data_IF_378174332174
#
_entry.id   IF_378174332174
#
_cell.length_a   1.000
_cell.length_b   1.000
_cell.length_c   1.000
_cell.angle_alpha   90.00
_cell.angle_beta   90.00
_cell.angle_gamma   90.00
#
_symmetry.space_group_name_H-M   'P 1'
#
loop_
_entity.id
_entity.type
_entity.pdbx_description
1 polymer ?
#
# COMPACT_ATOMS: atom_id res chain seq x y z
N UNK A 1 -6.61 2.50 -10.97
CA UNK A 1 -6.18 1.27 -11.58
C UNK A 1 -7.01 1.09 -12.57
N UNK A 2 -8.15 0.68 -12.76
CA UNK A 2 -9.11 0.23 -13.68
C UNK A 2 -8.84 1.74 -14.76
N UNK A 3 -8.81 2.37 -14.33
CA UNK A 3 -8.50 3.61 -15.42
C UNK A 3 -7.61 3.72 -16.50
N UNK A 4 -6.16 3.42 -15.43
CA UNK A 4 -5.18 2.82 -16.23
C UNK A 4 -5.46 1.70 -17.13
N UNK A 5 -5.57 0.88 -16.73
CA UNK A 5 -5.34 -0.56 -17.42
C UNK A 5 -6.88 -0.31 -18.97
N UNK A 6 -7.56 0.33 -18.61
CA UNK A 6 -8.19 0.76 -20.05
C UNK A 6 -7.63 1.79 -20.63
N UNK A 7 -6.75 2.48 -20.35
CA UNK A 7 -6.21 3.24 -21.31
C UNK A 7 -4.78 3.07 -21.99
N UNK A 8 -4.21 1.78 -21.25
CA UNK A 8 -2.56 1.41 -21.50
C UNK A 8 -2.85 -0.58 -22.41
N UNK A 9 -4.19 -0.96 -21.76
CA UNK A 9 -4.20 -2.01 -22.04
C UNK A 9 -5.72 -2.72 -23.13
N UNK A 10 -6.42 -1.56 -22.89
CA UNK A 10 -7.45 -1.56 -23.49
C UNK A 10 -8.71 -2.60 -23.43
N UNK A 11 -8.92 -2.86 -21.89
CA UNK A 11 -9.77 -3.99 -21.39
C UNK A 11 -11.06 -2.98 -21.13
N UNK A 12 -11.83 -4.07 -21.96
CA UNK A 12 -13.39 -3.25 -21.59
C UNK A 12 -13.90 -3.58 -20.23
N UNK A 13 -14.09 -2.52 -19.72
CA UNK A 13 -14.68 -2.28 -18.20
C UNK A 13 -16.19 -3.03 -18.26
N UNK A 14 -16.57 -3.72 -17.41
CA UNK A 14 -17.43 -4.38 -17.62
C UNK A 14 -18.42 -2.83 -16.56
N UNK A 15 -20.12 -2.58 -17.39
CA UNK A 15 -20.86 -1.76 -16.31
C UNK A 15 -20.63 -1.58 -14.64
N UNK A 16 -20.92 -2.85 -14.14
CA UNK A 16 -20.57 -2.67 -12.57
C UNK A 16 -19.44 -2.18 -11.72
N UNK A 17 -18.34 -2.25 -13.17
CA UNK A 17 -17.27 -1.31 -12.25
C UNK A 17 -17.24 -0.13 -12.47
N UNK A 18 -17.89 0.75 -13.25
CA UNK A 18 -18.54 2.02 -13.20
C UNK A 18 -19.11 2.66 -12.43
N UNK A 19 -20.40 1.85 -11.94
CA UNK A 19 -20.97 1.86 -10.63
C UNK A 19 -19.51 2.08 -9.40
N UNK A 20 -19.31 0.91 -8.93
CA UNK A 20 -17.92 0.63 -7.72
C UNK A 20 -17.39 2.04 -7.97
N UNK A 21 -16.88 2.65 -9.15
CA UNK A 21 -15.94 3.79 -9.17
C UNK A 21 -16.47 5.21 -8.75
N UNK A 22 -17.75 5.22 -9.09
CA UNK A 22 -18.59 6.43 -8.75
C UNK A 22 -18.84 5.98 -7.30
N UNK A 23 -18.97 4.99 -7.14
CA UNK A 23 -19.54 4.80 -5.56
C UNK A 23 -18.61 5.49 -4.18
N UNK A 24 -16.91 4.35 -4.81
CA UNK A 24 -15.59 5.22 -4.36
C UNK A 24 -15.42 6.31 -4.63
N UNK A 25 -15.57 7.10 -5.77
CA UNK A 25 -15.44 8.58 -5.41
C UNK A 25 -16.44 9.18 -4.50
N UNK A 26 -17.56 8.90 -4.52
CA UNK A 26 -18.70 9.55 -3.55
C UNK A 26 -18.16 9.31 -2.08
N UNK A 27 -17.63 7.96 -1.83
CA UNK A 27 -16.87 7.79 -0.22
C UNK A 27 -15.96 9.31 -0.10
N UNK A 28 -15.15 8.87 -1.24
CA UNK A 28 -13.88 10.21 -0.79
C UNK A 28 -14.21 11.73 -0.88
N UNK A 29 -15.74 11.99 -1.52
CA UNK A 29 -15.84 13.44 -1.62
C UNK A 29 -16.62 13.63 0.16
N UNK A 30 -17.42 11.97 0.80
CA UNK A 30 -18.17 12.36 1.93
C UNK A 30 -17.35 13.00 2.77
N UNK A 31 -15.88 11.70 2.67
CA UNK A 31 -15.24 11.72 3.64
C UNK A 31 -14.38 13.31 3.66
N UNK A 32 -14.21 13.67 2.72
CA UNK A 32 -13.95 15.38 2.47
C UNK A 32 -14.63 15.98 2.66
N UNK A 33 -15.51 16.40 2.95
CA UNK A 33 -16.94 17.01 3.27
C UNK A 33 -17.20 16.67 4.65
N UNK A 34 -17.05 15.78 5.40
CA UNK A 34 -17.06 15.22 6.89
C UNK A 34 -15.47 15.91 7.32
N UNK A 35 -14.48 16.08 7.33
CA UNK A 35 -13.18 16.48 8.03
C UNK A 35 -13.21 17.83 8.78
N UNK A 36 -13.58 17.42 9.75
CA UNK A 36 -13.09 18.22 11.14
C UNK A 36 -12.01 19.14 11.51
N UNK A 37 -11.52 19.73 9.76
CA UNK A 37 -10.45 20.53 9.71
C UNK A 37 -8.98 20.16 10.00
N UNK A 38 -8.52 18.79 9.81
CA UNK A 38 -7.33 18.12 10.31
C UNK A 38 -6.50 17.48 8.41
N UNK A 39 -7.28 17.66 7.40
CA UNK A 39 -7.23 17.05 6.59
C UNK A 39 -7.03 18.93 5.52
N UNK A 40 -5.55 18.44 5.14
CA UNK A 40 -5.02 20.02 4.25
C UNK A 40 -4.99 18.94 3.05
N UNK A 41 -5.55 19.93 1.86
CA UNK A 41 -5.53 19.70 0.48
C UNK A 41 -4.06 19.10 0.13
N UNK A 42 -2.91 19.63 0.80
CA UNK A 42 -2.08 18.66 0.33
C UNK A 42 -1.96 17.42 0.74
N UNK A 43 -1.85 17.01 1.79
CA UNK A 43 -2.56 15.48 2.47
C UNK A 43 -3.42 15.35 1.45
N UNK A 44 -4.26 15.77 0.75
CA UNK A 44 -5.17 14.99 -0.09
C UNK A 44 -4.71 15.04 -1.79
N UNK A 45 -3.81 15.77 -1.89
CA UNK A 45 -3.21 15.43 -3.48
C UNK A 45 -2.09 14.81 -2.77
N UNK A 46 -0.92 14.35 -2.36
CA UNK A 46 -0.67 13.01 -1.85
C UNK A 46 -1.07 11.64 -1.62
N UNK A 47 -2.50 12.11 -0.75
CA UNK A 47 -2.88 10.16 -1.25
C UNK A 47 -2.92 10.10 -2.41
N UNK A 48 -3.78 11.42 -3.25
CA UNK A 48 -4.44 10.58 -4.42
C UNK A 48 -2.57 10.09 -5.56
N UNK A 49 -1.50 10.58 -5.23
CA UNK A 49 -0.42 10.49 -6.01
C UNK A 49 -0.42 9.50 -5.66
N UNK A 50 -0.24 8.63 -4.16
CA UNK A 50 0.32 7.46 -3.46
C UNK A 50 -0.66 6.49 -4.50
N UNK A 51 -2.04 6.52 -4.40
CA UNK A 51 -3.36 6.01 -5.01
C UNK A 51 -2.88 5.41 -6.66
N UNK A 52 -2.23 6.74 -6.88
CA UNK A 52 -2.23 6.75 -8.81
C UNK A 52 -0.84 5.90 -9.16
N UNK A 53 0.70 6.24 -7.86
CA UNK A 53 1.85 5.31 -7.95
C UNK A 53 1.51 4.12 -7.66
N UNK A 54 0.69 3.29 -6.78
CA UNK A 54 0.27 2.10 -6.83
C UNK A 54 -0.47 1.09 -7.69
N UNK A 55 -1.30 2.09 -8.68
CA UNK A 55 -2.32 1.94 -9.73
C UNK A 55 -0.60 1.47 -10.87
N UNK A 56 0.28 1.96 -11.01
CA UNK A 56 0.97 1.88 -11.88
C UNK A 56 1.96 1.01 -11.27
N UNK A 57 2.37 0.53 -9.95
CA UNK A 57 2.90 -0.02 -9.54
C UNK A 57 2.17 -1.84 -9.78
N UNK A 58 0.60 -2.08 -9.67
CA UNK A 58 0.67 -2.72 -9.66
C UNK A 58 -0.17 -3.19 -11.37
N UNK A 59 0.01 -2.17 -12.25
CA UNK A 59 0.14 -2.66 -13.95
C UNK A 59 1.41 -2.89 -14.19
N UNK A 60 2.61 -2.73 -13.68
CA UNK A 60 4.10 -2.94 -14.23
C UNK A 60 4.14 -4.43 -13.41
N UNK A 61 3.00 -4.60 -12.38
CA UNK A 61 3.59 -5.63 -11.64
C UNK A 61 2.54 -7.23 -12.49
N UNK A 62 1.41 -6.55 -12.91
CA UNK A 62 0.90 -7.72 -13.61
C UNK A 62 1.31 -7.87 -15.14
N UNK A 63 2.06 -7.15 -16.03
CA UNK A 63 2.94 -7.27 -17.18
C UNK A 63 4.55 -7.84 -17.21
N UNK A 64 5.14 -7.69 -15.57
CA UNK A 64 5.75 -8.54 -15.16
C UNK A 64 5.72 -10.10 -15.57
N UNK A 65 4.17 -10.99 -15.60
CA UNK A 65 4.29 -12.07 -15.80
C UNK A 65 4.05 -13.11 -14.29
N UNK A 66 4.67 -14.16 -14.74
CA UNK A 66 4.73 -15.33 -13.77
C UNK A 66 6.67 -15.32 -13.45
N UNK A 67 6.78 -14.27 -12.63
CA UNK A 67 7.95 -14.21 -11.87
C UNK A 67 8.06 -14.50 -10.70
N UNK A 68 9.17 -14.74 -9.58
CA UNK A 68 9.11 -15.04 -8.56
C UNK A 68 9.03 -14.00 -7.28
N UNK A 69 7.56 -13.53 -6.99
CA UNK A 69 6.49 -12.63 -6.41
C UNK A 69 7.82 -12.20 -5.00
N UNK A 70 8.78 -12.82 -4.45
CA UNK A 70 9.60 -12.55 -3.88
C UNK A 70 10.66 -11.77 -3.99
N UNK A 71 11.61 -12.02 -5.39
CA UNK A 71 12.48 -12.08 -5.79
C UNK A 71 12.14 -10.26 -6.74
N UNK A 72 10.68 -10.39 -7.21
CA UNK A 72 10.39 -9.07 -7.78
C UNK A 72 10.25 -8.04 -6.59
N UNK A 73 10.21 -8.07 -5.23
CA UNK A 73 10.08 -7.63 -4.62
C UNK A 73 11.34 -7.14 -3.72
N UNK A 74 11.95 -8.14 -3.43
CA UNK A 74 13.12 -7.87 -3.20
C UNK A 74 14.32 -6.42 -3.76
N UNK A 75 13.83 -7.02 -5.39
CA UNK A 75 14.77 -6.34 -6.43
C UNK A 75 14.17 -4.90 -6.54
N UNK A 76 12.60 -4.69 -6.48
CA UNK A 76 11.68 -3.16 -6.42
C UNK A 76 11.86 -2.38 -5.43
N UNK A 77 12.41 -3.37 -3.92
CA UNK A 77 12.73 -2.84 -2.87
C UNK A 77 14.23 -2.25 -2.75
N UNK A 78 15.24 -2.57 -3.01
CA UNK A 78 16.51 -2.32 -3.07
C UNK A 78 16.61 -0.55 -4.68
N UNK A 79 15.96 -1.08 -5.21
CA UNK A 79 16.05 0.07 -6.25
C UNK A 79 15.29 1.28 -5.54
N UNK A 80 13.95 1.24 -4.93
CA UNK A 80 13.26 2.07 -3.72
C UNK A 80 14.36 2.70 -2.82
N UNK A 81 15.54 2.14 -2.17
CA UNK A 81 16.08 2.30 -1.45
C UNK A 81 16.73 3.99 -1.72
N UNK A 82 17.53 3.92 -2.59
CA UNK A 82 18.27 5.43 -3.34
C UNK A 82 17.48 6.50 -3.53
N UNK A 83 16.34 6.40 -4.11
CA UNK A 83 15.25 7.32 -4.29
C UNK A 83 14.70 8.02 -2.98
N UNK A 84 14.62 7.03 -1.88
CA UNK A 84 13.47 7.07 -0.85
C UNK A 84 14.62 7.50 0.42
N UNK A 85 15.61 7.47 -0.28
CA UNK A 85 17.09 8.27 0.93
C UNK A 85 17.31 9.99 0.41
N UNK A 86 17.41 9.83 -1.00
CA UNK A 86 17.51 11.19 -1.14
C UNK A 86 16.29 12.00 -0.94
N UNK A 87 15.08 11.72 -1.12
CA UNK A 87 13.80 12.22 -0.89
C UNK A 87 14.24 12.41 0.72
N UNK A 88 14.41 11.70 1.44
CA UNK A 88 13.99 11.59 3.65
C UNK A 88 15.25 12.34 3.69
N UNK A 89 16.22 12.75 3.11
CA UNK A 89 17.41 13.56 2.91
C UNK A 89 17.33 15.29 2.84
N UNK A 90 16.37 15.27 1.50
CA UNK A 90 16.02 16.29 1.28
C UNK A 90 14.52 17.10 1.74
N UNK A 91 13.59 16.39 2.71
CA UNK A 91 12.31 16.50 3.45
C UNK A 91 12.69 16.67 4.61
N UNK A 92 13.17 15.66 5.42
CA UNK A 92 13.94 15.90 6.77
C UNK A 92 14.94 16.50 7.48
N UNK A 93 15.94 16.94 6.21
CA UNK A 93 17.34 16.81 6.49
C UNK A 93 18.59 16.26 7.28
N UNK A 94 19.44 16.28 6.78
CA UNK A 94 20.51 15.41 7.25
C UNK A 94 21.12 15.24 8.88
N UNK A 95 19.98 16.32 9.25
CA UNK A 95 20.66 16.37 10.81
C UNK A 95 19.68 16.05 11.73
N UNK A 96 18.46 15.70 10.96
CA UNK A 96 17.06 14.66 11.90
C UNK A 96 17.09 13.34 11.51
N UNK A 97 17.82 13.00 10.23
CA UNK A 97 18.11 11.72 10.02
C UNK A 97 18.93 10.84 10.71
N UNK A 98 19.67 12.19 10.91
CA UNK A 98 21.49 11.40 11.99
C UNK A 98 20.47 11.17 13.27
N UNK A 99 19.93 12.24 13.73
CA UNK A 99 19.38 12.29 15.13
C UNK A 99 18.32 10.96 15.44
N UNK A 100 17.33 11.30 14.45
CA UNK A 100 16.49 9.74 14.26
C UNK A 100 16.95 8.81 14.40
N UNK A 101 18.19 7.78 13.69
CA UNK A 101 19.20 6.88 13.57
C UNK A 101 19.61 6.79 15.03
N UNK A 102 20.39 7.55 16.15
CA UNK A 102 20.26 8.11 16.91
C UNK A 102 19.84 7.49 17.78
N UNK A 103 18.63 8.05 18.24
CA UNK A 103 17.23 8.29 18.94
C UNK A 103 16.48 6.46 19.29
N UNK A 104 17.01 6.17 18.34
CA UNK A 104 16.02 5.05 17.57
C UNK A 104 16.72 3.77 18.77
N UNK A 105 15.77 3.60 19.03
CA UNK A 105 16.29 2.13 20.27
C UNK A 105 15.46 0.91 19.69
N UNK A 106 16.03 -0.21 20.62
CA UNK A 106 15.75 -1.46 19.80
C UNK A 106 14.51 -1.95 19.54
N UNK A 107 13.55 -1.34 20.24
CA UNK A 107 11.80 -1.40 19.50
C UNK A 107 11.87 -0.85 18.11
N UNK A 108 11.72 0.51 17.81
CA UNK A 108 12.58 1.18 16.75
C UNK A 108 12.77 0.28 15.74
N UNK A 109 13.88 -0.44 16.23
CA UNK A 109 14.69 -1.14 15.05
C UNK A 109 13.79 -2.45 14.84
N UNK A 110 13.27 -3.01 15.81
CA UNK A 110 12.52 -4.32 16.26
C UNK A 110 10.88 -4.35 15.20
N UNK A 111 10.52 -2.73 15.32
CA UNK A 111 9.29 -2.64 14.17
C UNK A 111 9.60 -2.41 13.02
N UNK A 112 11.10 -1.73 12.41
CA UNK A 112 11.43 -1.88 11.24
C UNK A 112 11.73 -3.29 11.01
N UNK A 113 12.47 -3.94 11.24
CA UNK A 113 12.32 -5.44 11.03
C UNK A 113 11.16 -5.94 10.98
N UNK A 114 10.27 -5.87 11.53
CA UNK A 114 8.97 -6.29 11.81
C UNK A 114 8.22 -6.24 10.47
N UNK A 115 8.09 -4.68 10.24
CA UNK A 115 8.08 -3.88 8.77
C UNK A 115 8.10 -4.72 7.48
N UNK A 116 9.82 -5.11 7.62
CA UNK A 116 10.46 -5.21 6.23
C UNK A 116 10.06 -6.66 6.31
N UNK A 117 10.39 -7.89 7.05
CA UNK A 117 10.78 -9.32 6.94
C UNK A 117 9.28 -9.88 7.43
N UNK A 118 7.95 -9.32 8.21
CA UNK A 118 6.69 -9.89 8.75
C UNK A 118 5.87 -9.23 7.89
N UNK A 119 5.69 -8.20 7.31
CA UNK A 119 4.49 -7.71 7.19
C UNK A 119 4.86 -7.69 5.42
N UNK A 120 5.70 -6.74 4.78
CA UNK A 120 6.22 -7.40 3.53
C UNK A 120 6.76 -8.35 2.90
N UNK A 121 7.53 -9.13 3.19
CA UNK A 121 8.29 -9.87 2.75
C UNK A 121 7.42 -11.68 2.77
N UNK A 122 6.80 -12.03 3.93
CA UNK A 122 5.85 -12.66 4.23
C UNK A 122 4.94 -12.58 3.73
N UNK A 123 4.02 -11.52 3.93
CA UNK A 123 2.73 -11.28 3.95
C UNK A 123 2.82 -11.49 2.48
N UNK A 124 3.30 -10.81 1.53
CA UNK A 124 3.48 -10.69 -0.20
C UNK A 124 4.29 -12.44 -0.45
N UNK A 125 4.97 -13.61 0.21
CA UNK A 125 5.48 -14.56 -0.28
C UNK A 125 4.75 -15.39 0.34
N UNK A 126 3.83 -15.41 1.51
CA UNK A 126 2.54 -16.34 1.77
C UNK A 126 1.48 -15.49 0.42
N UNK A 127 0.91 -14.32 -0.01
CA UNK A 127 0.19 -14.29 -0.79
C UNK A 127 0.36 -14.71 -2.61
N UNK A 128 1.92 -15.07 -2.17
CA UNK A 128 2.33 -15.52 -3.83
C UNK A 128 2.25 -16.93 -4.07
N UNK A 129 2.58 -17.25 -3.02
CA UNK A 129 2.22 -18.87 -2.73
C UNK A 129 0.86 -19.55 -2.61
N UNK A 130 0.01 -18.84 -2.09
CA UNK A 130 -1.64 -19.18 -1.84
C UNK A 130 -2.33 -18.92 -3.21
N UNK A 131 -1.43 -18.08 -3.89
CA UNK A 131 -2.13 -17.37 -5.62
C UNK A 131 -1.73 -19.18 -6.55
N UNK A 132 -0.10 -19.30 -5.96
CA UNK A 132 -0.01 -20.55 -6.89
C UNK A 132 -0.56 -21.60 -6.48
N UNK A 133 -1.28 -22.28 -5.15
CA UNK A 133 -1.72 -22.95 -5.27
C UNK A 133 -3.42 -23.36 -5.47
N UNK A 134 -3.99 -21.96 -5.28
CA UNK A 134 -5.35 -22.08 -4.76
C UNK A 134 -5.66 -20.97 -5.87
N UNK A 135 -7.12 -21.13 -6.38
CA UNK A 135 -7.75 -20.38 -6.89
C UNK A 135 -7.99 -18.74 -6.49
N UNK A 136 -7.63 -17.55 -7.74
CA UNK A 136 -7.55 -16.35 -7.12
C UNK A 136 -8.93 -15.61 -6.45
N UNK A 137 -9.68 -16.26 -7.27
CA UNK A 137 -11.53 -16.33 -6.52
C UNK A 137 -11.89 -17.05 -5.34
N UNK A 138 -10.59 -17.94 -4.55
CA UNK A 138 -11.16 -18.14 -3.40
C UNK A 138 -9.70 -17.38 -2.03
N UNK A 139 -9.09 -16.86 -3.10
CA UNK A 139 -8.37 -15.95 -1.73
C UNK A 139 -8.26 -14.65 -1.50
N UNK A 140 -9.30 -14.05 -2.55
CA UNK A 140 -9.38 -12.53 -2.93
C UNK A 140 -10.64 -12.52 -1.77
N UNK A 141 -11.80 -13.00 -1.09
CA UNK A 141 -12.43 -12.70 0.12
C UNK A 141 -11.62 -12.82 1.18
N UNK A 142 -10.28 -13.74 1.36
CA UNK A 142 -10.15 -13.29 2.76
C UNK A 142 -9.58 -12.16 3.24
N UNK A 143 -9.00 -11.12 1.65
CA UNK A 143 -8.84 -9.93 1.94
C UNK A 143 -9.40 -9.18 2.18
N UNK A 144 -10.97 -9.00 2.14
CA UNK A 144 -11.74 -8.34 2.87
C UNK A 144 -11.96 -8.50 4.80
N UNK A 145 -11.32 -9.50 5.03
CA UNK A 145 -11.05 -9.50 6.39
C UNK A 145 -10.12 -8.73 7.26
N UNK A 146 -8.89 -8.47 6.16
CA UNK A 146 -7.93 -7.42 6.95
C UNK A 146 -8.44 -6.37 7.63
N UNK A 147 -9.54 -5.46 7.21
CA UNK A 147 -10.02 -4.66 8.18
C UNK A 147 -10.48 -4.93 9.64
N UNK A 148 -11.66 -5.78 9.33
CA UNK A 148 -12.05 -6.47 10.27
C UNK A 148 -10.70 -7.22 11.43
N UNK A 149 -9.92 -7.96 11.12
CA UNK A 149 -8.65 -8.13 12.01
C UNK A 149 -7.90 -7.22 12.59
N UNK A 150 -7.70 -6.48 11.30
CA UNK A 150 -7.42 -4.96 11.78
C UNK A 150 -8.12 -3.77 13.19
N UNK A 151 -9.30 -4.11 12.97
CA UNK A 151 -9.81 -2.97 13.84
C UNK A 151 -10.48 -3.76 15.09
N UNK A 152 -10.45 -5.40 15.21
CA UNK A 152 -10.27 -6.05 16.31
C UNK A 152 -8.86 -6.36 17.32
N UNK A 153 -7.83 -6.14 16.16
CA UNK A 153 -6.46 -6.59 17.15
C UNK A 153 -6.27 -4.73 17.44
N UNK A 154 -6.03 -3.58 16.86
CA UNK A 154 -6.33 -2.74 17.38
C UNK A 154 -7.60 -2.44 18.48
N UNK A 155 -8.84 -2.78 18.74
CA UNK A 155 -9.22 -2.55 19.99
C UNK A 155 -9.17 -3.60 20.83
N UNK A 156 -8.64 -4.45 20.93
CA UNK A 156 -8.12 -5.46 21.66
C UNK A 156 -6.84 -5.29 22.50
N UNK A 157 -5.43 -4.41 21.38
CA UNK A 157 -4.19 -4.75 22.08
C UNK A 157 -4.14 -2.85 22.80
N UNK A 158 -4.87 -1.42 21.62
CA UNK A 158 -4.67 -0.41 22.16
C UNK A 158 -6.19 0.34 23.14
N UNK A 159 -6.76 -1.07 23.20
CA UNK A 159 -7.94 -0.19 23.60
C UNK A 159 -8.90 0.80 23.38
N UNK A 160 -8.99 1.19 21.94
CA UNK A 160 -10.01 1.74 21.46
C UNK A 160 -11.04 1.11 20.86
N UNK A 161 -12.12 1.57 21.14
CA UNK A 161 -13.66 1.32 20.85
C UNK A 161 -14.12 1.94 19.74
#
# INVERSE_FOLDING_TARGET
>A
TLMLAMRVNKEKVQGYQWLALLLAASGIVVIASHTDGSTTVLGLAMILLAAFSWACANMVGKRAGKVNMLAYMVWSSVFAVPPLLALSLAVEGPGLAWQSVQAAGAGAWAAVLWQALGNTLFGYGVWGWLLARHAAATIVPMALLVPVFGMSTAAWVLGES
#
